data_IF_290694867743
#
_entry.id   IF_290694867743
#
_cell.length_a   1.000
_cell.length_b   1.000
_cell.length_c   1.000
_cell.angle_alpha   90.00
_cell.angle_beta   90.00
_cell.angle_gamma   90.00
#
_symmetry.space_group_name_H-M   'P 1'
#
loop_
_entity.id
_entity.type
_entity.pdbx_description
1 polymer ?
#
# COMPACT_ATOMS: atom_id res chain seq x y z
N UNK A 1 75.90 -45.82 -14.33
CA UNK A 1 74.87 -46.69 -14.83
C UNK A 1 73.50 -46.08 -15.06
N UNK A 2 73.07 -45.79 -16.15
CA UNK A 2 71.77 -46.82 -17.15
C UNK A 2 70.42 -46.98 -16.21
N UNK A 3 69.70 -46.51 -16.49
CA UNK A 3 69.04 -46.43 -17.74
C UNK A 3 67.70 -45.52 -17.39
N UNK A 4 66.98 -45.01 -18.42
CA UNK A 4 65.94 -44.67 -19.16
C UNK A 4 64.46 -45.11 -19.15
N UNK A 5 63.57 -44.46 -18.85
CA UNK A 5 62.32 -45.02 -20.08
C UNK A 5 61.48 -43.63 -19.67
N UNK A 6 61.01 -43.18 -20.95
CA UNK A 6 59.89 -42.62 -21.01
C UNK A 6 58.37 -43.36 -21.41
N UNK A 7 57.53 -42.10 -20.72
CA UNK A 7 56.35 -42.74 -21.12
C UNK A 7 55.63 -41.51 -21.35
N UNK A 8 54.99 -41.33 -22.83
CA UNK A 8 54.59 -40.43 -22.90
C UNK A 8 52.72 -40.94 -23.19
N UNK A 9 51.79 -40.63 -22.10
CA UNK A 9 50.79 -40.72 -22.67
C UNK A 9 50.09 -39.66 -23.12
N UNK A 10 49.36 -40.28 -24.13
CA UNK A 10 48.88 -39.89 -25.19
C UNK A 10 47.18 -39.68 -24.79
N UNK A 11 46.97 -38.13 -24.75
CA UNK A 11 45.41 -37.41 -24.37
C UNK A 11 45.07 -37.90 -25.81
N UNK A 12 43.93 -38.76 -25.74
CA UNK A 12 42.79 -38.73 -26.58
C UNK A 12 41.93 -37.74 -26.58
N UNK A 13 41.77 -37.06 -27.62
CA UNK A 13 40.74 -35.81 -28.09
C UNK A 13 39.60 -36.74 -28.41
N UNK A 14 38.42 -36.61 -27.88
CA UNK A 14 37.35 -36.81 -28.18
C UNK A 14 36.94 -36.11 -29.22
N UNK A 15 36.46 -36.46 -30.20
CA UNK A 15 35.39 -35.68 -31.56
C UNK A 15 34.93 -35.13 -31.09
N UNK A 16 34.52 -33.97 -31.46
CA UNK A 16 33.50 -32.91 -31.33
C UNK A 16 32.12 -33.18 -32.04
N UNK A 17 31.17 -33.96 -32.22
CA UNK A 17 29.86 -33.99 -32.58
C UNK A 17 29.58 -32.95 -33.45
N UNK A 18 29.64 -32.77 -34.48
CA UNK A 18 28.78 -31.55 -35.29
C UNK A 18 27.26 -31.75 -35.46
N UNK A 19 26.34 -31.90 -34.51
CA UNK A 19 25.25 -31.23 -34.79
C UNK A 19 25.05 -31.11 -36.34
N UNK A 20 24.13 -32.03 -37.25
CA UNK A 20 23.91 -31.82 -38.39
C UNK A 20 22.76 -30.95 -38.84
N UNK A 21 22.54 -30.45 -39.77
CA UNK A 21 21.77 -29.10 -40.30
C UNK A 21 20.72 -29.33 -39.63
N UNK A 22 19.99 -30.73 -40.13
CA UNK A 22 18.47 -30.86 -39.32
C UNK A 22 18.27 -30.84 -38.37
N UNK A 23 19.12 -31.17 -37.40
CA UNK A 23 18.98 -31.04 -35.53
C UNK A 23 19.36 -29.42 -35.45
N UNK A 24 20.47 -28.89 -35.94
CA UNK A 24 20.34 -27.39 -35.63
C UNK A 24 18.74 -26.46 -36.20
N UNK A 25 18.03 -26.82 -36.91
CA UNK A 25 17.08 -26.72 -37.46
C UNK A 25 15.73 -26.76 -36.81
N UNK A 26 15.95 -27.55 -36.14
CA UNK A 26 14.91 -28.30 -34.75
C UNK A 26 15.01 -27.79 -33.97
N UNK A 27 16.54 -27.65 -33.52
CA UNK A 27 16.59 -26.57 -31.82
C UNK A 27 16.15 -25.07 -32.24
N UNK A 28 15.99 -24.37 -33.20
CA UNK A 28 16.06 -23.33 -33.59
C UNK A 28 14.37 -23.21 -33.79
N UNK A 29 13.49 -24.13 -34.06
CA UNK A 29 12.00 -23.66 -34.30
C UNK A 29 11.47 -24.56 -32.78
N UNK A 30 12.39 -25.26 -32.22
CA UNK A 30 12.00 -25.69 -30.44
C UNK A 30 12.01 -24.55 -29.90
N UNK A 31 13.23 -23.68 -30.12
CA UNK A 31 13.29 -22.30 -29.03
C UNK A 31 12.69 -21.15 -29.45
N UNK A 32 12.47 -21.02 -30.49
CA UNK A 32 11.35 -19.98 -31.33
C UNK A 32 9.51 -20.22 -30.72
N UNK A 33 9.37 -21.39 -30.78
CA UNK A 33 8.17 -21.93 -29.91
C UNK A 33 8.06 -21.06 -28.82
N UNK A 34 8.92 -22.10 -28.02
CA UNK A 34 9.78 -21.56 -26.74
C UNK A 34 9.22 -20.21 -26.28
N UNK A 35 10.32 -19.78 -27.28
CA UNK A 35 9.92 -18.20 -26.90
C UNK A 35 8.57 -17.00 -26.95
N UNK A 36 8.02 -17.80 -28.40
CA UNK A 36 6.31 -17.63 -28.41
C UNK A 36 5.69 -17.73 -27.41
N UNK A 37 5.51 -18.68 -26.59
CA UNK A 37 4.88 -19.23 -25.76
C UNK A 37 5.64 -18.52 -24.83
N UNK A 38 6.81 -18.19 -24.27
CA UNK A 38 6.87 -17.38 -23.24
C UNK A 38 6.72 -16.00 -23.22
N UNK A 39 6.55 -15.56 -24.56
CA UNK A 39 6.04 -13.97 -24.66
C UNK A 39 4.78 -13.70 -24.48
N UNK A 40 3.85 -14.86 -24.71
CA UNK A 40 2.22 -14.96 -24.78
C UNK A 40 2.21 -14.78 -23.24
N UNK A 41 2.71 -15.70 -22.44
CA UNK A 41 2.69 -15.86 -20.80
C UNK A 41 3.58 -14.39 -20.27
N UNK A 42 4.15 -13.80 -20.95
CA UNK A 42 4.19 -12.24 -20.18
C UNK A 42 3.03 -10.90 -20.79
N UNK A 43 2.21 -11.42 -21.24
CA UNK A 43 1.17 -10.28 -21.68
C UNK A 43 -0.01 -10.19 -21.14
N UNK A 44 -0.37 -11.50 -20.48
CA UNK A 44 -1.51 -11.66 -19.59
C UNK A 44 -1.32 -11.03 -17.99
N UNK A 45 -0.87 -9.58 -18.30
CA UNK A 45 -1.77 -8.52 -17.04
C UNK A 45 -3.02 -8.39 -17.72
N UNK A 46 -4.00 -9.31 -17.50
CA UNK A 46 -5.61 -8.71 -17.40
C UNK A 46 -5.26 -7.05 -16.93
N UNK A 47 -5.57 -6.26 -18.12
CA UNK A 47 -5.76 -4.95 -17.75
C UNK A 47 -7.38 -4.72 -16.46
N UNK A 48 -6.98 -4.58 -15.23
CA UNK A 48 -8.20 -4.81 -13.96
C UNK A 48 -9.38 -3.84 -14.78
N UNK A 49 -9.98 -3.79 -15.04
CA UNK A 49 -11.32 -3.04 -15.55
C UNK A 49 -11.82 -2.56 -14.92
N UNK A 50 -11.88 -1.10 -14.54
CA UNK A 50 -12.83 -0.30 -13.89
C UNK A 50 -14.10 -0.17 -14.21
N UNK A 51 -14.79 -0.52 -13.06
CA UNK A 51 -16.39 -0.48 -13.14
C UNK A 51 -16.80 1.21 -12.36
N UNK A 52 -17.32 2.14 -13.50
CA UNK A 52 -17.86 3.21 -12.71
C UNK A 52 -18.93 2.74 -11.75
N UNK A 53 -18.93 3.17 -10.48
CA UNK A 53 -20.20 3.12 -9.80
C UNK A 53 -20.83 4.58 -9.33
N UNK A 54 -21.80 5.18 -10.25
CA UNK A 54 -22.50 6.55 -10.38
C UNK A 54 -23.57 6.41 -9.04
N UNK A 55 -23.98 5.04 -9.21
CA UNK A 55 -25.11 5.04 -7.82
C UNK A 55 -24.30 5.46 -6.72
N UNK A 56 -23.21 5.31 -6.76
CA UNK A 56 -22.35 6.10 -5.38
C UNK A 56 -22.67 7.35 -5.05
N UNK A 57 -22.67 8.06 -5.98
CA UNK A 57 -23.19 9.41 -5.82
C UNK A 57 -23.90 9.68 -4.51
N UNK A 58 -25.23 9.01 -4.26
CA UNK A 58 -25.97 9.04 -3.04
C UNK A 58 -25.49 9.21 -1.72
N UNK A 59 -24.03 8.48 -1.81
CA UNK A 59 -23.59 8.71 -0.32
C UNK A 59 -23.01 9.64 -0.26
N UNK A 60 -22.01 10.60 -1.02
CA UNK A 60 -21.06 11.57 -1.63
C UNK A 60 -22.34 12.59 -0.91
N UNK A 61 -23.62 12.59 -1.79
CA UNK A 61 -24.72 13.51 -1.46
C UNK A 61 -24.92 13.54 -0.30
N UNK A 62 -25.62 13.09 0.03
CA UNK A 62 -26.07 12.82 1.84
C UNK A 62 -24.99 13.28 3.02
N UNK A 63 -23.70 13.38 2.71
CA UNK A 63 -22.84 14.40 3.45
C UNK A 63 -21.89 15.47 2.66
N UNK A 64 -23.21 15.55 1.88
CA UNK A 64 -22.75 17.23 1.08
C UNK A 64 -20.86 17.19 0.69
N UNK A 65 -20.60 16.18 0.19
CA UNK A 65 -19.21 16.01 0.16
C UNK A 65 -18.98 15.74 -1.20
N UNK A 66 -17.97 16.27 -1.60
CA UNK A 66 -16.67 16.23 -3.45
C UNK A 66 -16.03 15.33 -3.25
N UNK A 67 -15.83 14.31 -4.10
CA UNK A 67 -14.68 13.58 -3.62
C UNK A 67 -14.70 12.17 -4.80
N UNK A 68 -13.60 11.22 -4.70
CA UNK A 68 -13.73 9.86 -5.20
C UNK A 68 -13.74 8.96 -4.14
N UNK A 69 -13.89 7.24 -4.91
CA UNK A 69 -13.59 7.07 -3.64
C UNK A 69 -13.44 5.25 -5.20
N UNK A 70 -12.48 4.11 -4.44
CA UNK A 70 -11.86 3.16 -5.23
C UNK A 70 -11.70 2.23 -4.55
N UNK A 71 -12.49 1.24 -4.71
CA UNK A 71 -12.87 -0.22 -4.22
C UNK A 71 -12.63 -1.21 -5.13
N UNK A 72 -11.64 -2.57 -4.03
CA UNK A 72 -11.46 -3.48 -4.96
C UNK A 72 -11.21 -4.48 -4.45
N UNK A 73 -12.79 -5.33 -4.79
CA UNK A 73 -13.04 -6.36 -3.96
C UNK A 73 -12.68 -7.37 -4.14
N UNK A 74 -11.84 -8.46 -3.68
CA UNK A 74 -10.99 -9.21 -3.94
C UNK A 74 -11.40 -10.56 -3.12
N UNK A 75 -13.00 -10.69 -2.85
CA UNK A 75 -13.44 -12.09 -1.95
C UNK A 75 -14.46 -12.54 -3.97
N UNK A 76 -14.32 -11.61 -4.98
CA UNK A 76 -14.95 -12.59 -5.98
C UNK A 76 -13.68 -13.07 -7.02
N UNK A 77 -14.32 -13.75 -7.86
CA UNK A 77 -13.18 -14.11 -9.01
C UNK A 77 -13.04 -12.37 -10.33
N UNK A 78 -14.19 -11.67 -10.50
CA UNK A 78 -14.36 -10.74 -11.54
C UNK A 78 -13.65 -9.72 -9.86
N UNK A 79 -12.23 -9.25 -10.57
CA UNK A 79 -11.97 -8.39 -9.84
C UNK A 79 -11.51 -6.73 -10.53
N UNK A 80 -12.52 -6.20 -10.98
CA UNK A 80 -12.90 -5.00 -11.46
C UNK A 80 -12.61 -4.13 -10.40
N UNK A 81 -11.90 -3.24 -10.91
CA UNK A 81 -11.96 -2.21 -9.06
C UNK A 81 -13.58 -0.99 -9.67
N UNK A 82 -13.73 -1.11 -8.57
CA UNK A 82 -15.43 -0.21 -8.67
C UNK A 82 -14.87 1.03 -8.39
N UNK A 83 -15.43 2.82 -8.83
CA UNK A 83 -14.80 3.44 -8.59
C UNK A 83 -15.76 4.92 -9.22
N UNK A 84 -16.02 5.46 -7.86
CA UNK A 84 -16.63 6.75 -8.04
C UNK A 84 -16.01 7.66 -8.29
N UNK A 85 -16.23 8.80 -9.97
CA UNK A 85 -15.02 9.43 -10.22
C UNK A 85 -14.27 9.30 -10.38
N UNK A 86 -13.99 8.44 -11.83
CA UNK A 86 -13.02 7.86 -12.28
C UNK A 86 -11.88 9.03 -12.53
N UNK A 87 -12.34 9.75 -13.37
CA UNK A 87 -10.92 10.98 -13.67
C UNK A 87 -10.37 11.40 -12.07
N UNK A 88 -11.22 11.75 -10.84
CA UNK A 88 -10.57 11.90 -10.22
C UNK A 88 -9.65 11.18 -9.17
N UNK A 89 -10.35 9.94 -9.19
CA UNK A 89 -9.36 8.57 -8.71
C UNK A 89 -8.10 8.57 -9.33
N UNK A 90 -7.74 9.15 -10.38
CA UNK A 90 -6.65 8.96 -10.72
C UNK A 90 -5.31 10.27 -10.47
N UNK A 91 -6.54 11.22 -10.13
CA UNK A 91 -5.60 12.86 -9.77
C UNK A 91 -4.53 12.29 -8.48
N UNK A 92 -3.33 12.76 -8.20
CA UNK A 92 -2.76 12.86 -6.94
C UNK A 92 -2.77 14.21 -6.28
N UNK A 93 -2.86 13.62 -5.30
CA UNK A 93 -2.80 14.27 -4.20
C UNK A 93 -2.03 14.00 -2.89
N UNK A 94 -1.53 15.48 -2.00
CA UNK A 94 -0.73 14.84 -1.34
C UNK A 94 -1.52 13.58 -0.38
N UNK A 95 -0.69 12.66 0.13
CA UNK A 95 -0.76 11.58 1.22
C UNK A 95 -1.46 12.33 2.35
N UNK A 96 -0.88 12.71 3.33
CA UNK A 96 -1.04 13.23 4.38
C UNK A 96 -0.99 12.21 5.08
N UNK A 97 -1.33 12.02 6.65
CA UNK A 97 -0.98 11.09 7.55
C UNK A 97 -1.44 9.56 6.67
N UNK A 98 -1.56 9.51 5.59
CA UNK A 98 -1.57 7.66 5.09
C UNK A 98 -0.37 7.48 4.53
N UNK A 99 0.40 7.88 4.92
CA UNK A 99 2.03 8.06 4.56
C UNK A 99 2.64 7.20 5.43
N UNK A 100 1.77 7.93 6.58
CA UNK A 100 2.56 6.46 7.84
C UNK A 100 2.52 5.19 7.80
N UNK A 101 1.79 4.44 7.23
CA UNK A 101 1.71 3.40 6.59
C UNK A 101 3.69 3.05 5.85
N UNK A 102 3.44 3.01 4.84
CA UNK A 102 4.92 3.34 4.32
C UNK A 102 6.53 4.33 4.82
N UNK A 103 5.93 5.07 5.47
CA UNK A 103 7.07 5.58 6.74
C UNK A 103 7.38 4.55 7.72
N UNK A 104 5.99 4.07 8.64
CA UNK A 104 6.44 3.00 9.70
C UNK A 104 7.36 1.88 8.40
N UNK A 105 7.27 1.53 7.65
CA UNK A 105 8.47 0.48 7.42
C UNK A 105 9.79 1.12 6.82
N UNK A 106 9.41 2.57 6.42
CA UNK A 106 10.76 2.85 5.93
C UNK A 106 11.77 3.34 7.36
N UNK A 107 11.15 3.47 8.72
CA UNK A 107 11.53 3.61 9.96
C UNK A 107 12.27 2.92 10.28
N UNK A 108 11.63 1.46 10.15
CA UNK A 108 11.96 0.20 11.02
C UNK A 108 12.62 -0.39 10.06
N UNK A 109 12.73 -0.18 8.83
CA UNK A 109 13.73 -0.91 8.40
C UNK A 109 15.18 0.18 7.82
N UNK A 110 15.37 1.49 7.96
CA UNK A 110 16.43 2.33 8.26
C UNK A 110 17.10 2.35 9.50
N UNK A 111 16.34 1.28 10.55
CA UNK A 111 17.02 1.61 12.16
C UNK A 111 16.35 2.75 13.19
N UNK A 112 15.64 3.81 12.37
CA UNK A 112 15.38 4.77 13.34
C UNK A 112 14.47 4.19 14.35
N UNK A 113 14.04 2.95 13.63
CA UNK A 113 12.77 2.59 14.85
C UNK A 113 13.52 1.33 15.08
N UNK A 114 13.08 1.25 16.22
CA UNK A 114 13.75 -0.25 16.61
C UNK A 114 12.82 -1.34 16.59
N UNK A 115 11.75 -1.34 17.61
CA UNK A 115 10.73 -1.95 17.48
C UNK A 115 9.47 -1.31 17.66
N UNK A 116 8.06 -1.98 17.65
CA UNK A 116 7.04 -0.96 18.25
C UNK A 116 6.94 -0.55 19.43
N UNK A 117 7.60 -1.22 20.66
CA UNK A 117 7.39 -0.66 22.28
C UNK A 117 8.57 0.65 22.53
N UNK A 118 8.87 0.60 21.49
CA UNK A 118 10.49 1.91 21.62
C UNK A 118 9.70 3.30 21.86
N UNK A 119 9.38 4.17 23.04
CA UNK A 119 8.85 4.92 23.23
C UNK A 119 9.60 6.44 22.84
N UNK A 120 9.15 7.24 22.29
CA UNK A 120 9.60 8.63 21.94
C UNK A 120 8.61 9.37 22.88
N UNK A 121 9.72 10.33 23.67
CA UNK A 121 9.18 11.66 24.70
C UNK A 121 8.69 12.43 24.20
N UNK A 122 7.27 12.77 24.62
CA UNK A 122 7.05 14.12 24.28
C UNK A 122 8.16 15.32 24.96
N UNK A 123 7.96 16.48 23.92
CA UNK A 123 8.83 17.36 24.07
C UNK A 123 8.29 18.57 25.04
N UNK A 124 7.12 18.51 25.73
CA UNK A 124 6.30 19.70 26.53
C UNK A 124 5.39 20.60 25.75
N UNK A 125 5.47 20.23 24.34
CA UNK A 125 4.86 21.25 23.25
C UNK A 125 3.24 21.06 22.97
N UNK A 126 2.66 21.57 22.99
CA UNK A 126 0.95 21.83 22.75
C UNK A 126 0.79 21.72 21.26
N UNK A 127 0.24 20.81 20.80
CA UNK A 127 0.12 20.74 19.49
C UNK A 127 -1.26 20.95 19.32
N UNK A 128 -2.35 21.51 19.96
CA UNK A 128 -3.44 21.74 19.59
C UNK A 128 -4.74 19.87 19.38
N UNK A 129 -3.76 18.85 19.64
CA UNK A 129 -4.67 17.59 19.41
C UNK A 129 -3.90 17.27 20.48
N UNK A 130 -5.06 16.45 21.86
CA UNK A 130 -4.59 15.83 23.12
C UNK A 130 -3.65 14.85 22.76
N UNK A 131 -4.18 13.85 21.93
CA UNK A 131 -3.45 12.34 21.87
C UNK A 131 -1.72 13.24 21.51
N UNK A 132 -1.70 13.84 20.52
CA UNK A 132 -0.04 14.62 20.57
C UNK A 132 0.81 14.94 21.93
N UNK A 133 -0.32 15.47 22.54
CA UNK A 133 0.75 15.86 23.77
C UNK A 133 1.20 14.69 24.69
N UNK A 134 1.46 13.65 24.66
CA UNK A 134 1.96 12.89 25.37
C UNK A 134 3.26 11.92 24.70
N UNK A 135 3.80 11.14 25.98
CA UNK A 135 4.54 10.10 24.91
C UNK A 135 3.95 8.92 23.96
N UNK A 136 4.67 9.10 23.35
CA UNK A 136 4.23 7.92 22.24
C UNK A 136 5.04 6.48 22.12
N UNK A 137 4.78 5.35 21.70
CA UNK A 137 5.10 4.12 20.76
C UNK A 137 4.71 3.97 19.49
N UNK A 138 4.79 3.26 18.95
CA UNK A 138 4.81 3.45 17.49
C UNK A 138 3.20 3.16 17.46
N UNK A 139 2.66 2.10 17.85
CA UNK A 139 1.64 2.05 17.94
C UNK A 139 -0.01 3.44 18.25
N UNK A 140 0.59 3.84 19.55
CA UNK A 140 0.19 5.25 19.74
C UNK A 140 0.32 6.23 18.83
N UNK A 141 1.14 6.34 17.96
CA UNK A 141 1.78 7.55 17.13
C UNK A 141 0.83 7.21 15.82
N UNK A 142 1.09 6.01 15.28
CA UNK A 142 -0.15 5.09 14.11
C UNK A 142 -1.99 5.82 14.56
N UNK A 143 -1.62 5.33 15.43
CA UNK A 143 -3.78 5.24 15.98
C UNK A 143 -3.42 7.12 16.09
N UNK A 144 -3.09 7.42 17.17
CA UNK A 144 -2.80 9.26 17.10
C UNK A 144 -3.12 9.86 15.75
N UNK A 145 -2.16 9.38 14.94
CA UNK A 145 -1.64 10.14 13.88
C UNK A 145 -0.51 11.16 13.98
N UNK A 146 0.23 10.61 15.57
CA UNK A 146 1.19 11.85 16.08
C UNK A 146 2.21 12.29 14.97
N UNK A 147 1.86 13.56 14.46
CA UNK A 147 2.39 14.17 13.69
C UNK A 147 4.33 14.21 14.06
N UNK A 148 4.95 15.13 15.30
CA UNK A 148 6.13 14.89 15.02
C UNK A 148 7.12 13.63 15.68
N UNK A 149 6.50 12.50 15.46
CA UNK A 149 6.79 11.39 15.86
C UNK A 149 7.71 10.76 14.49
N UNK A 150 6.60 11.27 13.43
CA UNK A 150 6.89 11.03 12.12
C UNK A 150 7.99 11.77 11.12
N UNK A 151 8.01 13.45 12.10
CA UNK A 151 9.18 13.99 12.04
C UNK A 151 10.72 13.59 11.66
N UNK A 152 10.46 12.96 13.21
CA UNK A 152 11.68 12.28 13.46
C UNK A 152 12.31 11.42 13.11
N UNK A 153 11.42 10.51 12.46
CA UNK A 153 11.58 9.60 11.57
C UNK A 153 12.46 9.72 10.34
N UNK A 154 11.59 11.00 9.40
CA UNK A 154 11.75 11.54 8.32
C UNK A 154 13.42 12.45 8.90
N UNK A 155 13.37 13.15 9.79
CA UNK A 155 14.81 13.62 9.69
C UNK A 155 16.08 12.45 10.13
N UNK A 156 15.84 11.38 10.53
CA UNK A 156 16.52 10.18 10.83
C UNK A 156 16.81 9.11 9.47
N UNK A 157 15.85 9.45 8.65
CA UNK A 157 16.25 8.66 7.24
C UNK A 157 16.95 9.51 6.71
N UNK A 158 16.40 10.49 6.11
CA UNK A 158 17.10 11.81 5.42
C UNK A 158 16.18 11.88 3.90
N UNK A 159 16.37 12.51 3.24
CA UNK A 159 15.52 12.81 1.83
C UNK A 159 16.02 12.17 0.69
N UNK A 160 17.19 11.47 1.06
CA UNK A 160 17.83 10.47 -0.57
C UNK A 160 17.55 8.68 -0.46
N UNK A 161 17.50 8.58 1.65
CA UNK A 161 16.98 7.40 1.50
C UNK A 161 15.25 7.04 1.69
N UNK A 162 14.49 8.40 1.76
CA UNK A 162 13.78 8.24 1.43
C UNK A 162 13.02 8.71 0.17
N UNK A 163 14.01 9.03 -0.70
CA UNK A 163 13.60 8.60 -2.44
C UNK A 163 13.87 7.66 -3.34
N UNK A 164 14.74 6.99 -2.46
CA UNK A 164 15.31 5.23 -2.75
C UNK A 164 14.06 4.39 -2.55
N UNK A 165 13.39 4.45 -1.15
CA UNK A 165 12.40 4.03 -0.47
C UNK A 165 10.93 4.47 -1.44
N UNK A 166 10.80 5.33 -1.48
CA UNK A 166 9.35 5.43 -2.61
C UNK A 166 9.63 5.09 -4.20
N UNK A 167 10.82 5.11 -4.28
CA UNK A 167 10.82 4.83 -5.95
C UNK A 167 10.78 2.80 -5.92
N UNK A 168 11.71 2.63 -4.92
CA UNK A 168 11.02 1.05 -4.42
C UNK A 168 10.02 0.37 -4.74
N UNK A 169 8.90 0.87 -3.59
CA UNK A 169 7.91 0.95 -3.39
C UNK A 169 7.25 0.81 -4.76
N UNK A 170 7.02 2.03 -5.69
CA UNK A 170 6.48 2.67 -6.37
C UNK A 170 5.08 3.60 -5.89
N UNK A 171 5.72 4.22 -5.09
CA UNK A 171 4.49 5.13 -4.13
C UNK A 171 4.03 6.41 -4.91
N UNK A 172 3.31 6.42 -5.78
CA UNK A 172 2.37 8.21 -5.92
C UNK A 172 3.36 8.44 -7.39
N UNK A 173 4.14 9.65 -7.32
CA UNK A 173 5.34 10.35 -8.11
C UNK A 173 6.38 10.26 -7.36
N UNK A 174 6.82 9.60 -6.17
CA UNK A 174 8.23 9.32 -5.44
C UNK A 174 9.02 10.48 -5.33
N UNK A 175 8.77 11.53 -5.24
CA UNK A 175 9.27 13.12 -4.80
C UNK A 175 9.21 13.44 -3.47
N UNK A 176 10.34 13.16 -2.46
CA UNK A 176 9.63 13.74 -1.03
C UNK A 176 10.77 15.00 -1.00
N UNK A 177 10.76 15.96 -1.76
CA UNK A 177 10.93 17.15 -2.00
C UNK A 177 10.17 18.05 -1.20
N UNK A 178 10.92 19.27 -0.25
CA UNK A 178 10.22 19.76 0.98
C UNK A 178 10.93 20.79 1.47
N UNK A 179 10.63 21.96 1.64
CA UNK A 179 11.12 22.85 2.51
C UNK A 179 11.28 22.83 4.22
N UNK A 180 10.22 21.52 4.67
CA UNK A 180 9.78 22.32 5.85
C UNK A 180 10.29 20.53 6.72
N UNK A 181 10.67 19.44 5.76
CA UNK A 181 10.87 18.28 6.24
C UNK A 181 9.70 16.95 6.10
N UNK A 182 8.65 17.72 6.22
CA UNK A 182 7.51 17.13 5.87
C UNK A 182 6.79 16.85 4.88
N UNK A 183 7.35 16.17 4.03
CA UNK A 183 7.00 16.20 1.99
C UNK A 183 5.87 15.37 1.67
N UNK A 184 5.49 14.51 2.51
CA UNK A 184 4.02 14.60 2.88
C UNK A 184 2.60 14.61 3.35
N UNK A 185 3.17 16.32 3.83
CA UNK A 185 1.83 16.87 4.06
C UNK A 185 1.77 18.45 3.07
N UNK A 186 2.87 19.36 3.16
CA UNK A 186 2.81 20.52 2.58
C UNK A 186 4.30 20.15 1.18
N UNK A 187 4.96 19.13 1.40
CA UNK A 187 6.20 18.73 0.40
C UNK A 187 5.13 18.51 -1.00
N UNK A 188 6.16 17.89 -1.88
CA UNK A 188 5.50 17.43 -3.45
C UNK A 188 5.17 15.87 -3.46
N UNK A 189 5.29 15.35 -2.30
CA UNK A 189 4.98 14.08 -2.71
C UNK A 189 3.08 13.93 -2.58
N UNK A 190 3.08 13.00 -3.89
CA UNK A 190 1.09 12.74 -4.16
C UNK A 190 1.18 11.76 -4.66
N UNK A 191 0.27 11.24 -4.34
CA UNK A 191 -0.18 9.76 -4.68
C UNK A 191 -2.16 10.07 -4.77
N UNK A 192 -2.54 9.10 -5.78
CA UNK A 192 -3.77 9.03 -6.49
C UNK A 192 -4.81 7.85 -5.52
N UNK A 193 -6.10 7.64 -5.74
CA UNK A 193 -6.50 6.74 -5.15
C UNK A 193 -6.56 5.49 -5.74
N UNK A 194 -6.25 5.46 -6.79
CA UNK A 194 -5.95 4.43 -7.49
C UNK A 194 -4.24 3.56 -6.94
N UNK A 195 -3.77 4.45 -7.00
CA UNK A 195 -2.26 3.98 -6.30
C UNK A 195 -2.06 3.57 -5.03
N UNK A 196 -3.06 4.25 -4.24
CA UNK A 196 -2.94 3.83 -2.58
C UNK A 196 -3.71 2.40 -2.89
N UNK A 197 -4.72 1.92 -3.38
CA UNK A 197 -5.07 0.77 -3.81
C UNK A 197 -3.72 -0.38 -4.28
N UNK A 198 -3.21 -0.44 -5.26
CA UNK A 198 -1.99 -0.55 -5.56
C UNK A 198 -1.01 -1.20 -4.63
N UNK A 199 -0.71 0.02 -3.93
CA UNK A 199 0.22 0.07 -2.18
C UNK A 199 -0.08 -0.98 -1.51
N UNK A 200 -1.77 -0.80 -0.96
CA UNK A 200 -2.04 -1.42 -0.31
C UNK A 200 -2.09 -2.84 -0.60
N UNK A 201 -2.71 -3.44 -1.26
CA UNK A 201 -2.45 -4.59 -1.85
C UNK A 201 -1.47 -5.08 -1.74
N UNK A 202 -0.05 -4.84 -2.06
CA UNK A 202 1.53 -5.08 -2.00
C UNK A 202 1.63 -5.29 -0.49
N UNK A 203 1.21 -4.44 0.52
CA UNK A 203 1.33 -4.74 1.59
C UNK A 203 0.77 -5.51 2.05
N UNK A 204 -0.37 -5.78 2.05
CA UNK A 204 -1.09 -7.00 1.84
C UNK A 204 -0.54 -8.68 1.83
N UNK A 205 0.04 -8.58 1.02
CA UNK A 205 0.24 -9.93 0.12
C UNK A 205 1.64 -9.87 0.77
N UNK A 206 2.43 -9.06 1.74
CA UNK A 206 3.78 -8.91 1.67
C UNK A 206 5.14 -8.73 1.11
N UNK A 207 4.42 -8.28 -0.15
CA UNK A 207 5.02 -7.99 -1.90
C UNK A 207 6.06 -6.74 -1.48
N UNK A 208 5.99 -5.90 -0.81
CA UNK A 208 7.25 -4.75 -0.76
C UNK A 208 8.10 -5.50 0.16
N UNK A 209 9.36 -4.54 -0.76
CA UNK A 209 10.86 -4.94 -0.51
C UNK A 209 10.99 -4.89 0.96
N UNK A 210 10.59 -5.12 2.07
CA UNK A 210 10.58 -5.01 3.04
C UNK A 210 10.90 -6.37 3.99
N UNK A 211 11.10 -6.49 5.09
CA UNK A 211 11.15 -8.00 6.23
C UNK A 211 9.54 -8.15 6.22
N UNK A 212 9.30 -9.46 6.48
CA UNK A 212 7.66 -9.85 5.93
C UNK A 212 7.42 -9.36 7.45
N UNK A 213 8.15 -9.18 8.90
CA UNK A 213 7.62 -9.00 10.18
C UNK A 213 7.41 -7.68 10.13
N UNK A 214 7.83 -7.02 9.64
CA UNK A 214 7.99 -5.33 9.44
C UNK A 214 6.72 -4.87 9.09
N UNK A 215 6.24 -5.92 7.70
CA UNK A 215 4.94 -5.44 6.88
C UNK A 215 3.58 -6.50 7.97
N UNK A 216 3.91 -7.36 8.64
CA UNK A 216 2.94 -7.81 9.18
C UNK A 216 2.45 -6.89 10.78
N UNK A 217 4.00 -6.17 10.96
CA UNK A 217 3.33 -5.49 12.56
C UNK A 217 2.73 -4.10 11.98
N UNK A 218 3.25 -3.31 10.31
CA UNK A 218 2.47 -2.26 9.77
C UNK A 218 1.01 -2.63 10.24
N UNK A 219 0.59 -3.76 8.95
CA UNK A 219 -0.53 -3.69 9.50
C UNK A 219 -1.42 -4.04 10.53
N UNK A 220 -0.55 -4.88 11.71
CA UNK A 220 -1.18 -4.67 13.12
C UNK A 220 -1.57 -3.14 13.49
N UNK A 221 -0.72 -2.28 13.54
CA UNK A 221 -0.77 -1.21 13.55
C UNK A 221 -1.78 -0.49 13.02
N UNK A 222 -2.63 -0.89 11.95
CA UNK A 222 -3.52 -0.34 11.18
C UNK A 222 -4.82 -1.00 11.68
N UNK A 223 -5.01 -1.27 12.65
CA UNK A 223 -6.09 -2.28 13.32
C UNK A 223 -6.86 -1.24 13.74
N UNK A 224 -8.37 -0.92 13.19
CA UNK A 224 -9.33 -0.18 13.37
C UNK A 224 -10.22 -0.97 14.29
N UNK A 225 -10.68 -1.98 13.85
CA UNK A 225 -12.33 -2.54 14.46
C UNK A 225 -12.16 -3.77 14.28
N UNK A 226 -12.27 -5.14 14.73
CA UNK A 226 -12.50 -6.21 14.20
C UNK A 226 -13.60 -6.74 14.83
N UNK A 227 -14.46 -7.63 14.07
CA UNK A 227 -15.50 -8.56 14.32
C UNK A 227 -15.43 -9.81 14.59
N UNK A 228 -16.07 -10.95 14.87
CA UNK A 228 -15.89 -12.33 14.66
C UNK A 228 -15.13 -13.01 13.51
N UNK A 229 -15.38 -12.74 12.40
CA UNK A 229 -15.30 -13.06 11.12
C UNK A 229 -14.31 -12.20 10.50
N UNK A 230 -14.43 -10.97 10.76
CA UNK A 230 -13.46 -9.96 10.06
C UNK A 230 -12.91 -8.79 10.54
N UNK A 231 -11.73 -7.82 9.86
CA UNK A 231 -10.73 -7.06 10.32
C UNK A 231 -10.91 -6.39 9.23
N UNK A 232 -11.16 -4.42 10.02
CA UNK A 232 -10.89 -3.49 8.86
C UNK A 232 -9.45 -2.99 9.64
N UNK A 233 -8.93 -2.98 8.89
CA UNK A 233 -7.74 -2.06 8.84
C UNK A 233 -7.69 -0.55 7.96
N UNK A 234 -7.15 0.62 8.40
CA UNK A 234 -7.63 1.57 7.68
C UNK A 234 -6.25 2.82 8.52
N UNK A 235 -5.70 3.72 7.93
CA UNK A 235 -5.38 5.11 8.14
C UNK A 235 -6.24 6.18 7.35
N UNK A 236 -6.52 7.25 8.65
CA UNK A 236 -7.10 8.50 7.85
C UNK A 236 -5.80 9.25 7.52
N UNK A 237 -6.36 10.69 6.79
CA UNK A 237 -5.15 11.78 5.95
C UNK A 237 -5.84 12.73 6.50
N UNK A 238 -5.28 13.97 6.27
CA UNK A 238 -5.52 15.06 6.04
C UNK A 238 -4.42 16.03 6.31
N UNK A 239 -4.76 17.20 5.55
CA UNK A 239 -3.62 18.00 5.13
C UNK A 239 -4.27 19.78 4.89
N UNK A 240 -5.56 19.88 5.72
CA UNK A 240 -6.60 21.40 5.83
C UNK A 240 -7.50 21.29 4.85
N UNK A 241 -7.12 20.97 3.40
CA UNK A 241 -8.01 20.87 2.09
C UNK A 241 -8.78 19.56 2.09
N UNK A 242 -8.20 18.01 2.03
CA UNK A 242 -8.59 17.09 1.56
C UNK A 242 -8.32 16.08 2.77
N UNK A 243 -9.63 15.21 2.71
CA UNK A 243 -9.39 13.95 3.71
C UNK A 243 -9.44 12.81 3.18
N UNK A 244 -8.32 11.90 3.86
CA UNK A 244 -8.05 10.68 3.19
C UNK A 244 -8.60 9.72 4.39
N UNK A 245 -9.16 8.57 3.79
CA UNK A 245 -9.66 7.13 4.63
C UNK A 245 -9.05 6.13 3.69
N UNK A 246 -8.25 5.61 3.94
CA UNK A 246 -7.37 3.87 2.90
C UNK A 246 -7.27 2.84 3.52
N UNK A 247 -7.65 1.63 3.36
CA UNK A 247 -7.33 0.58 4.18
C UNK A 247 -8.01 -0.55 3.32
N UNK A 248 -8.80 -1.71 4.10
CA UNK A 248 -9.18 -2.42 3.33
C UNK A 248 -9.83 -3.61 4.78
N UNK A 249 -10.82 -4.32 4.51
CA UNK A 249 -11.30 -5.28 5.66
C UNK A 249 -11.18 -6.61 4.79
N UNK A 250 -10.38 -7.39 6.46
CA UNK A 250 -10.39 -8.98 5.63
C UNK A 250 -11.23 -9.98 6.01
N UNK A 251 -11.71 -10.36 5.01
CA UNK A 251 -12.52 -11.62 5.49
C UNK A 251 -11.98 -13.21 5.46
N UNK A 252 -12.70 -13.79 5.36
CA UNK A 252 -12.21 -15.29 5.11
C UNK A 252 -12.06 -16.16 3.72
N UNK A 253 -13.08 -15.21 3.25
CA UNK A 253 -12.73 -15.16 1.61
C UNK A 253 -12.34 -14.50 0.93
N UNK A 254 -11.70 -13.28 1.16
CA UNK A 254 -10.83 -12.76 0.79
C UNK A 254 -10.72 -11.06 1.06
N UNK A 255 -9.85 -9.81 0.44
CA UNK A 255 -10.23 -9.15 1.31
C UNK A 255 -10.94 -7.75 0.28
N UNK A 256 -11.55 -6.93 1.06
CA UNK A 256 -11.90 -6.00 0.53
C UNK A 256 -11.19 -4.10 0.68
N UNK A 257 -10.09 -3.68 -0.08
CA UNK A 257 -9.40 -2.72 -0.42
C UNK A 257 -10.42 -1.47 -0.63
N UNK A 258 -10.19 -0.30 -0.01
CA UNK A 258 -10.97 0.83 0.05
C UNK A 258 -9.51 2.13 -0.20
N UNK A 259 -9.66 3.34 -1.24
CA UNK A 259 -8.98 4.45 -0.43
C UNK A 259 -9.88 5.28 -1.77
N UNK A 260 -10.67 6.44 -0.67
CA UNK A 260 -11.26 7.38 -0.73
C UNK A 260 -10.51 8.95 -0.39
N UNK A 261 -11.10 9.84 -1.17
CA UNK A 261 -10.56 11.37 -0.79
C UNK A 261 -11.66 12.24 -1.15
N UNK A 262 -11.75 13.23 -0.20
CA UNK A 262 -12.87 13.78 -0.53
C UNK A 262 -12.24 15.63 -0.30
N UNK A 263 -12.97 16.84 -0.55
CA UNK A 263 -12.54 17.79 -0.08
C UNK A 263 -12.95 17.94 1.55
N UNK A 264 -12.08 19.18 2.26
CA UNK A 264 -12.92 19.22 3.30
C UNK A 264 -12.98 20.88 3.35
N UNK A 265 -13.69 21.73 2.91
CA UNK A 265 -13.73 23.31 2.71
C UNK A 265 -14.21 23.65 4.73
N UNK A 266 -14.61 22.88 5.36
CA UNK A 266 -15.38 23.17 6.46
C UNK A 266 -13.63 22.60 7.46
N UNK A 267 -12.56 22.38 7.26
CA UNK A 267 -11.60 21.79 8.16
C UNK A 267 -11.88 20.71 8.45
N UNK A 268 -11.90 20.78 10.13
CA UNK A 268 -11.91 19.81 11.07
C UNK A 268 -13.29 19.25 11.27
N UNK A 269 -14.26 19.76 10.74
CA UNK A 269 -16.31 19.27 10.68
C UNK A 269 -16.17 19.14 9.64
N UNK A 270 -15.34 18.22 8.57
CA UNK A 270 -15.38 17.26 7.11
C UNK A 270 -14.90 16.41 7.79
N UNK A 271 -14.03 15.96 9.03
CA UNK A 271 -13.66 15.04 8.80
C UNK A 271 -14.30 13.82 9.01
N UNK A 272 -15.09 13.65 9.68
CA UNK A 272 -15.83 12.31 10.05
C UNK A 272 -16.46 11.21 8.45
N UNK A 273 -16.82 12.56 7.75
CA UNK A 273 -17.54 12.40 6.02
C UNK A 273 -16.80 10.99 5.93
N UNK A 274 -15.35 11.00 5.89
CA UNK A 274 -14.52 10.29 5.25
C UNK A 274 -14.85 9.17 5.70
N UNK A 275 -15.18 8.43 6.49
CA UNK A 275 -15.51 7.08 7.28
C UNK A 275 -16.62 7.06 7.46
N UNK A 276 -17.67 8.20 7.24
CA UNK A 276 -19.19 8.02 7.37
C UNK A 276 -19.63 7.10 5.79
N UNK A 277 -19.24 8.02 4.96
CA UNK A 277 -18.87 7.80 3.53
C UNK A 277 -18.54 6.14 3.30
N UNK A 278 -17.36 6.39 3.57
CA UNK A 278 -16.78 4.14 3.44
C UNK A 278 -17.59 3.47 3.85
N UNK A 279 -17.98 3.72 4.78
CA UNK A 279 -18.62 2.81 5.85
C UNK A 279 -19.59 2.43 5.14
N UNK A 280 -20.55 3.48 4.60
CA UNK A 280 -22.14 3.66 4.09
C UNK A 280 -21.53 2.48 2.45
N UNK A 281 -20.61 2.79 1.93
CA UNK A 281 -20.72 2.24 0.52
C UNK A 281 -19.58 0.48 0.80
N UNK A 282 -19.17 0.70 1.74
CA UNK A 282 -18.78 -1.21 2.24
C UNK A 282 -20.05 -1.60 2.63
N UNK A 283 -20.70 -0.82 3.74
CA UNK A 283 -22.21 -2.23 3.71
C UNK A 283 -23.14 -2.04 2.60
N UNK A 284 -22.94 -1.37 1.83
CA UNK A 284 -23.74 -1.30 0.63
C UNK A 284 -23.15 -2.56 -0.30
N UNK A 285 -22.31 -3.15 -0.43
CA UNK A 285 -21.82 -4.36 -1.05
C UNK A 285 -21.29 -5.38 -0.18
N UNK A 286 -21.68 -5.59 1.26
CA UNK A 286 -22.03 -6.36 1.87
C UNK A 286 -20.48 -6.88 2.40
N UNK A 287 -19.59 -5.78 2.47
CA UNK A 287 -17.88 -5.50 2.59
C UNK A 287 -17.95 -5.19 4.34
N UNK A 288 -18.89 -4.44 5.14
CA UNK A 288 -19.19 -4.87 6.43
C UNK A 288 -20.51 -4.88 6.73
N UNK A 289 -20.66 -5.61 8.02
CA UNK A 289 -21.65 -5.87 8.58
C UNK A 289 -22.55 -4.38 8.18
N UNK A 290 -23.94 -4.70 8.79
CA UNK A 290 -24.99 -3.90 8.98
C UNK A 290 -24.54 -3.11 10.18
N UNK A 291 -24.92 -1.76 10.51
CA UNK A 291 -24.73 -1.31 11.73
C UNK A 291 -25.64 -2.10 12.72
N UNK A 292 -25.07 -2.29 14.05
CA UNK A 292 -25.84 -3.13 15.19
C UNK A 292 -26.79 -2.23 15.44
N UNK A 293 -28.20 -3.17 15.53
CA UNK A 293 -29.19 -2.19 15.80
C UNK A 293 -28.99 -1.60 16.89
N UNK A 294 -29.55 -0.32 16.83
CA UNK A 294 -29.74 0.66 18.58
C UNK A 294 -30.82 0.01 18.93
N UNK A 295 -30.61 -1.50 20.05
CA UNK A 295 -31.81 -1.90 20.74
C UNK A 295 -32.67 -0.40 21.25
N UNK A 296 -33.67 -0.20 20.91
CA UNK A 296 -34.71 0.61 21.46
C UNK A 296 -34.88 0.15 22.85
N UNK A 297 -34.56 -1.27 23.27
CA UNK A 297 -35.34 -1.81 24.19
C UNK A 297 -34.30 -1.68 25.71
N UNK A 298 -33.69 -0.77 25.70
CA UNK A 298 -32.54 -0.01 26.95
C UNK A 298 -33.43 1.04 27.53
N UNK A 299 -34.73 1.11 27.43
CA UNK A 299 -35.35 2.39 28.07
C UNK A 299 -36.69 1.42 28.55
N UNK A 300 -37.01 0.02 28.99
CA UNK A 300 -37.74 -0.07 30.21
C UNK A 300 -37.49 -0.19 31.58
#
# INVERSE_FOLDING_TARGET
>A
MLWSSNDVTQQGSRPKTKLGIKEKLMAIRIFAILFYIFSLATFAHAQEGTLERSDWRKFFSEFQAKGTIVVADERQADRAMLVFDPVRSKKRYSPASTFKIPHTLFALDAGAVRDEFQIFRWDGVNRGFAGHNQDQDLRSAMRNSTVWVYELFAKEIGDDKARRYLKKIDYGNADPSTSNGDYWIEGSLAISAQEQIAFLRKLYRNELPFRVEQQRLVKELMIVEAGRNWILRAKTGWEGRMGWWVGWVEWPTGSVFFALNIDTPNRMDDLFKREAIVRAILRSIEALPPNPAVNSDAAR
#
